data_IF_582536934908
#
_entry.id   IF_582536934908
#
_cell.length_a   1.000
_cell.length_b   1.000
_cell.length_c   1.000
_cell.angle_alpha   90.00
_cell.angle_beta   90.00
_cell.angle_gamma   90.00
#
_symmetry.space_group_name_H-M   'P 1'
#
loop_
_entity.id
_entity.type
_entity.pdbx_description
1 polymer ?
#
# COMPACT_ATOMS: atom_id res chain seq x y z
N UNK A 1 14.44 9.19 4.25
CA UNK A 1 13.83 9.04 3.04
C UNK A 1 12.14 8.89 3.45
N UNK A 2 11.35 9.23 2.73
CA UNK A 2 10.08 9.33 2.62
C UNK A 2 9.43 9.01 1.40
N UNK A 3 9.22 7.49 1.65
CA UNK A 3 9.00 7.12 0.38
C UNK A 3 7.12 6.65 -0.24
N UNK A 4 7.06 6.73 -1.24
CA UNK A 4 5.40 6.32 -1.59
C UNK A 4 5.68 5.09 -2.13
N UNK A 5 4.34 4.38 -2.12
CA UNK A 5 4.20 3.18 -2.79
C UNK A 5 2.55 3.29 -3.58
N UNK A 6 3.16 3.69 -5.12
CA UNK A 6 2.13 3.67 -5.77
C UNK A 6 1.53 2.31 -6.92
N UNK A 7 0.61 1.95 -7.54
CA UNK A 7 0.41 1.05 -8.14
C UNK A 7 -1.02 0.30 -7.92
N UNK A 8 -1.68 -0.25 -8.77
CA UNK A 8 -3.10 -0.77 -8.39
C UNK A 8 -3.42 -1.46 -7.12
N UNK A 9 -4.78 -1.96 -6.99
CA UNK A 9 -4.80 -2.56 -6.06
C UNK A 9 -4.32 -4.34 -6.58
N UNK A 10 -3.91 -5.01 -5.27
CA UNK A 10 -3.22 -6.05 -5.86
C UNK A 10 -1.78 -5.92 -6.05
N UNK A 11 -0.90 -5.06 -6.60
CA UNK A 11 0.13 -4.95 -6.77
C UNK A 11 1.01 -5.40 -6.11
N UNK A 12 1.04 -5.38 -4.28
CA UNK A 12 1.96 -6.18 -3.52
C UNK A 12 2.58 -4.88 -2.95
N UNK A 13 1.96 -4.00 -3.17
CA UNK A 13 2.40 -2.58 -1.93
C UNK A 13 3.05 -2.73 -0.89
N UNK A 14 1.63 -3.31 0.50
CA UNK A 14 1.87 -3.74 1.83
C UNK A 14 3.08 -5.09 1.68
N UNK A 15 3.22 -5.95 1.12
CA UNK A 15 4.07 -7.34 0.93
C UNK A 15 5.63 -6.67 0.66
N UNK A 16 5.85 -6.07 -0.14
CA UNK A 16 7.35 -5.38 -0.22
C UNK A 16 7.43 -3.86 0.97
N UNK A 17 6.16 -3.49 0.90
CA UNK A 17 6.84 -2.05 2.19
C UNK A 17 6.93 -2.49 3.45
N UNK A 18 6.08 -3.70 3.95
CA UNK A 18 6.54 -4.38 4.84
C UNK A 18 8.07 -5.17 5.16
N UNK A 19 8.73 -5.51 4.08
CA UNK A 19 10.00 -5.99 4.28
C UNK A 19 10.60 -5.40 4.09
N UNK A 20 10.87 -3.99 2.72
CA UNK A 20 11.67 -2.28 3.05
C UNK A 20 11.93 -1.84 4.38
N UNK A 21 10.53 -1.82 4.94
CA UNK A 21 10.50 -1.26 6.67
C UNK A 21 11.97 -1.61 7.71
N UNK A 22 12.08 -3.23 7.34
CA UNK A 22 12.95 -3.94 8.12
C UNK A 22 14.38 -3.34 7.62
N UNK A 23 14.37 -3.35 6.23
CA UNK A 23 15.71 -3.21 5.88
C UNK A 23 16.21 -1.63 5.98
N UNK A 24 15.55 -0.51 5.70
CA UNK A 24 15.32 0.93 6.15
C UNK A 24 15.36 1.19 7.57
N UNK A 25 14.88 0.47 8.67
CA UNK A 25 14.55 1.45 9.83
C UNK A 25 13.39 2.43 10.17
N UNK A 26 12.30 2.36 9.20
CA UNK A 26 11.64 3.61 8.63
C UNK A 26 10.10 2.53 9.10
N UNK A 27 8.68 3.17 9.87
CA UNK A 27 7.65 2.91 9.67
C UNK A 27 6.99 3.16 8.71
N UNK A 28 6.29 1.75 8.26
CA UNK A 28 5.24 1.25 7.06
C UNK A 28 4.32 1.70 7.79
N UNK A 29 3.45 2.65 6.83
CA UNK A 29 2.59 3.23 7.06
C UNK A 29 1.29 3.32 6.27
N UNK A 30 0.54 2.32 6.06
CA UNK A 30 -0.68 1.92 5.35
C UNK A 30 -1.77 2.58 5.71
N UNK A 31 -2.65 3.39 4.69
CA UNK A 31 -4.22 4.10 5.19
C UNK A 31 -5.44 3.06 5.13
N UNK A 32 -4.74 2.21 4.39
CA UNK A 32 -5.55 0.80 4.31
C UNK A 32 -5.92 0.06 5.52
N UNK A 33 -5.13 0.05 6.32
CA UNK A 33 -4.93 -0.33 7.36
C UNK A 33 -5.35 0.45 8.36
N UNK A 34 -5.10 1.39 8.79
CA UNK A 34 -5.37 2.99 9.32
C UNK A 34 -7.12 2.28 9.09
N UNK A 35 -7.76 2.92 8.07
CA UNK A 35 -9.28 2.55 8.00
C UNK A 35 -9.82 1.47 8.17
N UNK A 36 -8.94 -0.24 8.26
CA UNK A 36 -9.64 -1.00 8.41
C UNK A 36 -9.59 -1.33 10.40
N UNK A 37 -8.62 -0.83 10.60
CA UNK A 37 -8.51 -0.15 12.55
C UNK A 37 -9.74 0.45 12.60
N UNK A 38 -9.71 1.38 12.24
CA UNK A 38 -11.51 2.16 12.86
C UNK A 38 -12.45 1.76 12.45
N UNK A 39 -12.75 0.82 12.06
CA UNK A 39 -13.89 -0.25 11.19
C UNK A 39 -13.73 -1.26 11.89
N UNK A 40 -12.92 -2.52 12.40
CA UNK A 40 -12.76 -2.85 13.49
C UNK A 40 -12.53 -2.35 14.89
N UNK A 41 -12.65 -1.25 15.53
CA UNK A 41 -12.94 -0.55 16.63
C UNK A 41 -13.97 -0.13 16.77
N UNK A 42 -15.20 -0.35 15.92
CA UNK A 42 -16.36 0.18 15.33
C UNK A 42 -16.46 1.86 15.92
N UNK A 43 -15.39 2.83 15.31
CA UNK A 43 -15.73 3.92 15.99
C UNK A 43 -17.00 5.06 15.64
N UNK A 44 -17.23 5.85 15.62
CA UNK A 44 -18.27 6.55 14.72
C UNK A 44 -17.75 7.15 12.97
N UNK A 45 -16.27 7.19 13.32
CA UNK A 45 -15.88 7.31 12.23
C UNK A 45 -15.45 6.14 11.17
N UNK A 46 -15.37 5.12 12.00
CA UNK A 46 -15.11 3.58 11.30
C UNK A 46 -16.49 3.41 11.08
N UNK A 47 -17.79 3.41 11.58
CA UNK A 47 -18.89 3.10 10.89
C UNK A 47 -19.30 3.81 9.19
N UNK A 48 -19.23 5.52 9.65
CA UNK A 48 -18.91 6.42 8.51
C UNK A 48 -18.50 5.80 7.10
N UNK A 49 -16.72 5.38 7.79
CA UNK A 49 -16.26 4.79 6.75
C UNK A 49 -16.00 3.91 6.27
N UNK A 50 -16.94 2.64 6.68
CA UNK A 50 -17.06 1.67 6.16
C UNK A 50 -18.01 0.70 4.66
N UNK A 51 -18.97 2.15 4.75
CA UNK A 51 -19.73 2.40 3.32
C UNK A 51 -18.88 2.13 2.29
N UNK A 52 -18.24 2.75 2.29
CA UNK A 52 -17.38 3.46 1.07
C UNK A 52 -15.55 1.87 1.21
N UNK A 53 -15.12 1.23 1.99
CA UNK A 53 -14.56 0.64 2.38
C UNK A 53 -15.47 -0.92 1.52
N UNK A 54 -16.53 -0.83 2.22
CA UNK A 54 -17.28 -1.79 1.46
C UNK A 54 -17.81 -2.27 0.01
N UNK A 55 -17.61 -1.25 -0.74
CA UNK A 55 -17.95 -1.35 -1.90
C UNK A 55 -16.76 -0.94 -2.89
N UNK A 56 -15.74 -1.22 -2.38
CA UNK A 56 -14.47 -0.63 -2.86
C UNK A 56 -13.78 0.77 -3.26
N UNK A 57 -14.73 1.68 -2.85
CA UNK A 57 -15.01 3.38 -3.36
C UNK A 57 -13.83 3.62 -2.32
N UNK A 58 -13.18 4.70 -2.48
CA UNK A 58 -12.16 5.58 -1.49
C UNK A 58 -13.10 6.72 -0.48
N UNK A 59 -12.93 6.36 0.56
CA UNK A 59 -12.88 7.37 1.51
C UNK A 59 -12.52 8.49 1.24
N UNK A 60 -14.01 9.51 1.80
CA UNK A 60 -13.57 11.42 1.42
C UNK A 60 -12.40 11.53 1.99
N UNK A 61 -11.38 12.07 1.14
CA UNK A 61 -10.32 12.69 0.98
C UNK A 61 -9.76 13.60 2.78
N UNK A 62 -11.08 14.52 3.13
CA UNK A 62 -10.39 15.54 4.02
C UNK A 62 -10.63 14.13 5.23
N UNK A 63 -10.94 12.96 5.33
CA UNK A 63 -10.80 12.20 6.26
C UNK A 63 -9.81 11.38 6.45
N UNK A 64 -9.09 10.65 4.99
CA UNK A 64 -7.99 10.13 4.96
C UNK A 64 -6.99 11.39 5.12
N UNK A 65 -6.95 12.20 4.74
CA UNK A 65 -6.05 13.33 4.72
C UNK A 65 -5.35 13.56 6.58
N UNK A 66 -6.72 13.99 7.32
CA UNK A 66 -6.63 13.87 8.72
C UNK A 66 -5.94 13.11 9.45
N UNK A 67 -6.59 11.48 9.03
CA UNK A 67 -6.34 10.56 9.38
C UNK A 67 -4.63 10.78 9.22
N UNK A 68 -4.06 10.82 8.09
CA UNK A 68 -2.29 10.58 7.83
C UNK A 68 -1.62 11.36 9.02
N UNK A 69 -2.35 12.48 8.69
CA UNK A 69 -1.58 13.92 9.50
C UNK A 69 -1.46 13.75 10.57
N UNK A 70 -2.20 13.27 11.39
CA UNK A 70 -2.18 12.21 13.08
C UNK A 70 -1.59 11.56 12.97
N UNK A 71 -1.36 10.63 12.02
CA UNK A 71 0.10 9.61 11.89
C UNK A 71 1.08 10.22 11.80
N UNK A 72 1.38 10.99 10.64
CA UNK A 72 2.79 11.46 10.48
C UNK A 72 3.49 12.37 11.81
N UNK A 73 2.85 12.63 12.77
CA UNK A 73 3.29 13.23 13.98
C UNK A 73 4.16 12.93 15.30
N UNK A 74 3.58 11.80 14.95
CA UNK A 74 3.96 10.39 15.44
C UNK A 74 5.66 10.57 15.33
N UNK A 75 6.55 10.57 16.81
CA UNK A 75 7.89 10.37 16.83
C UNK A 75 9.14 9.65 15.86
N UNK A 76 8.29 8.50 15.47
CA UNK A 76 8.55 7.40 14.57
C UNK A 76 8.71 7.62 13.24
N UNK A 77 7.62 8.63 12.81
CA UNK A 77 7.52 9.10 11.35
C UNK A 77 8.71 10.15 10.97
N UNK A 78 9.50 10.96 11.95
CA UNK A 78 10.39 12.32 11.74
C UNK A 78 11.27 11.41 10.87
N UNK A 79 12.20 10.70 10.76
CA UNK A 79 13.08 9.58 9.91
C UNK A 79 13.02 9.03 8.60
N UNK A 80 11.68 9.29 8.32
CA UNK A 80 11.71 8.89 7.37
C UNK A 80 10.33 7.75 7.66
N UNK A 81 9.47 7.61 6.67
CA UNK A 81 8.31 6.65 6.60
C UNK A 81 8.25 5.98 5.28
N UNK A 82 7.41 4.88 4.84
CA UNK A 82 6.91 4.32 3.64
C UNK A 82 5.78 4.65 3.67
N UNK A 83 4.38 5.09 2.78
CA UNK A 83 3.44 5.24 2.64
C UNK A 83 2.68 4.11 1.52
N UNK A 84 1.92 3.07 2.13
CA UNK A 84 1.07 2.64 1.07
C UNK A 84 -0.77 2.99 1.31
N UNK A 85 -0.78 3.16 0.00
CA UNK A 85 -2.28 3.56 0.04
C UNK A 85 -2.82 4.74 0.25
N UNK A 86 -1.96 5.93 0.05
CA UNK A 86 -1.88 6.96 -0.20
C UNK A 86 -0.65 7.85 -0.15
N UNK A 87 -0.84 8.73 -1.44
CA UNK A 87 -1.94 9.43 -1.80
C UNK A 87 -2.83 8.40 -2.61
N UNK A 88 -4.62 8.26 -3.21
CA UNK A 88 -5.18 8.31 -4.32
C UNK A 88 -5.56 9.27 -4.89
N UNK A 89 -5.81 10.16 -4.94
CA UNK A 89 -5.94 11.44 -6.08
C UNK A 89 -4.97 12.45 -6.03
N UNK A 90 -5.14 13.80 -6.85
CA UNK A 90 -4.46 14.40 -6.75
C UNK A 90 -4.46 15.10 -5.66
N UNK A 91 -5.71 15.27 -5.14
CA UNK A 91 -6.45 16.12 -3.96
C UNK A 91 -5.35 15.71 -3.00
N UNK A 92 -5.47 14.53 -2.55
CA UNK A 92 -4.84 14.02 -1.38
C UNK A 92 -3.17 14.11 -1.75
N UNK A 93 -2.55 14.22 -2.87
CA UNK A 93 -1.12 14.58 -2.92
C UNK A 93 -0.67 15.85 -3.25
N UNK A 94 -1.58 16.74 -3.31
CA UNK A 94 -1.59 18.30 -3.20
C UNK A 94 -1.40 18.23 -1.66
N UNK A 95 -2.33 17.85 -0.91
CA UNK A 95 -2.21 17.88 0.50
C UNK A 95 -1.06 17.52 1.06
N UNK A 96 -0.49 15.84 0.79
CA UNK A 96 0.59 15.39 1.53
C UNK A 96 2.22 16.48 0.75
N UNK A 97 2.04 17.01 -0.06
CA UNK A 97 3.51 17.97 -0.53
C UNK A 97 3.37 19.36 0.48
N UNK A 98 2.32 19.72 1.21
CA UNK A 98 1.99 20.89 2.40
C UNK A 98 2.01 19.84 3.55
N UNK A 99 2.04 18.62 3.98
CA UNK A 99 2.39 18.26 5.01
C UNK A 99 3.68 17.95 5.61
N UNK A 100 4.58 17.44 3.92
CA UNK A 100 5.37 16.50 3.86
C UNK A 100 6.21 16.22 2.62
N UNK A 101 7.68 16.65 2.53
CA UNK A 101 7.89 16.41 1.31
C UNK A 101 8.05 14.73 1.18
N UNK A 102 8.29 14.45 0.09
CA UNK A 102 8.15 13.35 -0.87
C UNK A 102 9.83 12.80 -1.09
N UNK A 103 10.42 12.16 -1.06
CA UNK A 103 11.51 12.22 -1.85
C UNK A 103 11.53 10.96 -2.98
N UNK A 104 10.92 9.81 -3.00
CA UNK A 104 10.94 9.05 -4.26
C UNK A 104 9.38 8.12 -4.05
N UNK A 105 8.67 8.07 -5.38
CA UNK A 105 7.76 7.21 -5.21
C UNK A 105 8.08 6.05 -6.26
N UNK A 106 7.66 5.12 -5.61
CA UNK A 106 7.63 3.48 -6.19
C UNK A 106 6.14 3.73 -7.10
N UNK A 107 6.47 3.28 -8.32
CA UNK A 107 5.46 2.83 -8.98
C UNK A 107 5.71 1.24 -9.35
N UNK A 108 4.65 0.29 -8.70
CA UNK A 108 4.85 -0.94 -9.20
C UNK A 108 3.54 -0.96 -10.26
N UNK A 109 4.11 -1.70 -11.39
CA UNK A 109 3.64 -1.81 -12.58
C UNK A 109 3.66 -3.04 -12.97
N UNK A 110 2.05 -3.47 -12.80
CA UNK A 110 1.61 -5.19 -12.47
C UNK A 110 0.64 -5.56 -13.51
N UNK A 111 0.36 -6.20 -14.63
CA UNK A 111 -0.12 -6.39 -15.53
C UNK A 111 -2.09 -6.59 -14.52
N UNK A 112 -3.23 -6.79 -15.19
CA UNK A 112 -3.92 -6.70 -14.70
C UNK A 112 -4.55 -8.34 -14.28
N UNK A 113 -4.07 -9.21 -15.42
CA UNK A 113 -4.15 -10.66 -15.13
C UNK A 113 -4.15 -11.45 -13.66
N UNK A 114 -2.34 -10.49 -13.31
CA UNK A 114 -1.70 -11.35 -12.37
C UNK A 114 -2.18 -10.45 -10.89
N UNK A 115 -2.82 -8.82 -11.21
CA UNK A 115 -3.27 -8.27 -10.22
C UNK A 115 -5.15 -9.05 -9.62
N UNK A 116 -5.71 -9.63 -10.19
CA UNK A 116 -7.04 -10.37 -10.30
C UNK A 116 -6.89 -11.39 -9.17
N UNK A 117 -5.51 -12.38 -9.95
CA UNK A 117 -5.40 -13.20 -9.39
C UNK A 117 -4.40 -13.52 -8.26
N UNK A 118 -3.62 -12.03 -7.68
CA UNK A 118 -3.38 -12.06 -6.30
C UNK A 118 -4.38 -11.99 -5.65
N UNK A 119 -5.36 -10.95 -5.96
CA UNK A 119 -6.13 -10.63 -5.26
C UNK A 119 -7.45 -11.44 -4.47
N UNK A 120 -8.07 -12.20 -5.71
CA UNK A 120 -8.66 -13.58 -5.38
C UNK A 120 -7.83 -15.12 -4.44
N UNK A 121 -6.76 -14.64 -4.33
CA UNK A 121 -6.09 -15.45 -3.81
C UNK A 121 -5.36 -15.17 -2.44
N UNK A 122 -5.62 -13.90 -2.30
CA UNK A 122 -5.07 -12.83 -1.21
C UNK A 122 -5.88 -13.50 0.70
N UNK A 123 -5.11 -14.08 1.50
CA UNK A 123 -5.13 -14.00 2.73
C UNK A 123 -4.81 -13.17 3.89
N UNK A 124 -4.99 -12.47 4.77
CA UNK A 124 -4.71 -11.50 5.98
C UNK A 124 -5.14 -12.21 7.63
N UNK A 125 -3.87 -11.78 8.20
CA UNK A 125 -4.10 -12.41 9.43
C UNK A 125 -4.58 -11.45 10.13
N UNK A 126 -5.72 -12.01 10.86
CA UNK A 126 -7.23 -11.18 11.91
C UNK A 126 -5.72 -10.23 13.12
N UNK A 127 -5.02 -10.90 13.06
CA UNK A 127 -3.96 -10.24 14.40
C UNK A 127 -3.01 -9.26 14.33
N UNK A 128 -2.27 -9.85 13.35
CA UNK A 128 -1.22 -9.04 12.90
C UNK A 128 -1.04 -8.51 11.84
N UNK A 129 -1.97 -8.40 11.09
CA UNK A 129 -2.13 -8.05 9.47
C UNK A 129 -1.12 -8.90 8.37
N UNK A 130 0.02 -9.85 8.67
CA UNK A 130 0.17 -10.16 7.60
C UNK A 130 -0.35 -10.68 6.63
N UNK A 131 0.02 -10.41 5.04
CA UNK A 131 -0.49 -10.44 4.04
C UNK A 131 0.33 -12.18 3.43
N UNK A 132 -0.32 -13.34 2.85
CA UNK A 132 -0.29 -14.28 2.67
C UNK A 132 -1.41 -14.07 0.79
N UNK A 133 -0.86 -15.15 0.60
CA UNK A 133 -1.36 -15.63 -0.90
C UNK A 133 -1.17 -17.12 -0.85
N UNK A 134 -2.44 -17.95 -1.23
CA UNK A 134 -2.70 -19.28 -1.46
C UNK A 134 -1.86 -19.58 -2.36
N UNK A 135 -1.59 -19.31 -3.49
CA UNK A 135 -0.84 -19.45 -4.62
C UNK A 135 0.61 -19.43 -4.56
N UNK A 136 1.26 -18.60 -4.30
CA UNK A 136 2.77 -17.98 -4.63
C UNK A 136 3.34 -17.66 -2.89
N UNK A 137 2.42 -16.89 -1.94
CA UNK A 137 2.90 -16.77 -0.08
C UNK A 137 1.95 -17.79 0.41
N UNK A 138 2.25 -18.80 0.55
CA UNK A 138 1.45 -19.63 1.53
C UNK A 138 1.72 -19.93 2.62
N UNK A 139 0.81 -19.94 3.66
CA UNK A 139 1.35 -19.97 4.73
C UNK A 139 1.65 -21.74 5.43
N UNK A 140 2.65 -21.72 6.32
CA UNK A 140 3.00 -23.40 7.03
C UNK A 140 1.86 -24.23 6.86
N UNK A 141 0.99 -23.53 7.58
CA UNK A 141 -0.30 -24.50 8.16
C UNK A 141 -1.95 -23.64 7.67
N UNK A 142 -2.19 -23.96 6.86
CA UNK A 142 -3.49 -23.50 6.38
C UNK A 142 -4.60 -22.80 7.23
N UNK A 143 -5.13 -21.62 7.24
CA UNK A 143 -5.82 -20.69 7.82
C UNK A 143 -4.87 -20.24 9.00
N UNK A 144 -3.46 -20.60 8.97
CA UNK A 144 -3.13 -20.67 10.19
C UNK A 144 -1.89 -19.03 10.05
N UNK A 145 -1.53 -18.24 10.57
CA UNK A 145 -0.30 -17.43 10.41
C UNK A 145 0.70 -17.45 11.02
N UNK A 146 2.20 -17.76 10.54
CA UNK A 146 3.44 -18.34 10.38
C UNK A 146 3.84 -17.29 11.42
N UNK A 147 3.44 -15.93 11.65
CA UNK A 147 4.20 -14.79 12.42
C UNK A 147 3.96 -14.95 13.35
N UNK A 148 2.02 -15.37 13.94
CA UNK A 148 1.88 -14.88 15.17
C UNK A 148 0.96 -15.70 15.86
N UNK A 149 0.11 -16.91 14.87
CA UNK A 149 -0.71 -17.89 14.87
C UNK A 149 -1.56 -17.51 15.15
N UNK A 150 -2.20 -16.18 14.32
CA UNK A 150 -3.53 -15.61 14.17
C UNK A 150 -4.35 -16.67 13.02
N UNK A 151 -5.47 -16.35 13.27
CA UNK A 151 -6.37 -16.97 11.65
C UNK A 151 -6.49 -15.85 11.00
N UNK A 152 -5.79 -16.43 9.54
CA UNK A 152 -5.97 -16.07 8.21
C UNK A 152 -7.39 -16.25 7.64
N UNK A 153 -8.01 -14.76 6.99
CA UNK A 153 -8.93 -14.59 6.22
C UNK A 153 -8.79 -14.14 5.13
N UNK A 154 -9.56 -14.43 4.34
CA UNK A 154 -10.03 -13.34 2.73
C UNK A 154 -10.90 -12.41 3.22
N UNK A 155 -10.46 -11.27 2.80
CA UNK A 155 -10.86 -9.35 2.93
C UNK A 155 -12.22 -9.41 1.96
N UNK A 156 -13.10 -8.84 2.59
CA UNK A 156 -14.67 -8.12 2.33
C UNK A 156 -14.36 -7.43 0.29
N UNK A 157 -13.56 -6.77 0.62
CA UNK A 157 -12.76 -5.97 -0.59
C UNK A 157 -12.29 -7.26 -1.60
N UNK A 158 -12.02 -8.23 -1.66
CA UNK A 158 -11.26 -8.91 -2.50
C UNK A 158 -12.08 -9.74 -3.42
N UNK A 159 -13.52 -9.58 -2.91
CA UNK A 159 -14.53 -10.28 -3.74
C UNK A 159 -14.15 -10.08 -5.00
N UNK A 160 -14.65 -10.41 -6.14
CA UNK A 160 -14.59 -10.35 -7.38
C UNK A 160 -15.68 -9.18 -7.98
N UNK A 161 -16.20 -8.93 -7.55
CA UNK A 161 -17.07 -7.51 -8.33
C UNK A 161 -16.59 -6.31 -7.37
N UNK A 162 -15.99 -6.28 -6.16
CA UNK A 162 -15.47 -5.26 -5.55
C UNK A 162 -13.85 -5.46 -5.87
N UNK A 163 -13.29 -6.14 -6.72
CA UNK A 163 -11.92 -6.14 -7.14
C UNK A 163 -12.37 -5.51 -8.47
N UNK A 164 -13.50 -5.58 -8.89
CA UNK A 164 -13.76 -4.82 -10.62
C UNK A 164 -14.12 -3.28 -10.80
N UNK A 165 -14.08 -3.18 -9.38
CA UNK A 165 -14.70 -1.63 -8.58
C UNK A 165 -13.16 -1.20 -8.36
N UNK A 166 -12.16 -1.41 -7.98
CA UNK A 166 -11.29 -0.84 -7.30
C UNK A 166 -10.56 -0.64 -8.35
N UNK A 167 -10.37 -1.40 -9.25
CA UNK A 167 -9.71 -1.33 -10.56
C UNK A 167 -9.72 -0.36 -11.42
N UNK A 168 -11.21 0.41 -11.59
CA UNK A 168 -12.35 1.08 -12.14
C UNK A 168 -11.52 2.30 -11.37
N UNK A 169 -12.27 2.44 -10.04
CA UNK A 169 -11.69 3.57 -9.04
C UNK A 169 -10.03 3.86 -9.39
N UNK A 170 -9.23 2.72 -9.22
CA UNK A 170 -7.69 3.32 -9.43
C UNK A 170 -7.49 3.95 -10.26
N UNK A 171 -7.87 3.34 -11.78
CA UNK A 171 -7.50 3.99 -13.14
C UNK A 171 -8.21 5.21 -13.49
N UNK A 172 -9.46 5.42 -12.69
CA UNK A 172 -9.70 6.79 -12.71
C UNK A 172 -9.38 7.85 -11.97
N UNK A 173 -8.55 7.35 -10.45
CA UNK A 173 -8.72 8.47 -9.57
C UNK A 173 -7.50 8.27 -9.04
N UNK A 174 -6.64 7.44 -8.95
CA UNK A 174 -5.10 7.10 -8.55
C UNK A 174 -4.22 6.84 -9.76
N UNK A 175 -4.74 6.38 -11.50
CA UNK A 175 -3.12 6.33 -11.80
C UNK A 175 -2.38 7.60 -12.54
N UNK A 176 -3.72 8.50 -12.45
CA UNK A 176 -2.76 9.98 -12.80
C UNK A 176 -1.67 10.42 -11.94
N UNK A 177 -1.98 9.85 -10.72
CA UNK A 177 -0.61 10.49 -9.82
C UNK A 177 0.95 10.03 -10.15
N UNK A 178 1.04 9.24 -11.13
CA UNK A 178 2.05 8.30 -12.35
C UNK A 178 2.57 9.53 -12.61
N UNK A 179 1.86 10.59 -13.62
CA UNK A 179 2.08 11.63 -14.51
C UNK A 179 2.45 12.68 -13.36
N UNK A 180 1.51 13.16 -12.62
CA UNK A 180 1.88 13.93 -10.98
C UNK A 180 3.20 13.85 -10.39
N UNK A 181 3.56 12.59 -10.46
CA UNK A 181 4.91 12.47 -9.73
C UNK A 181 6.01 12.23 -10.71
N UNK A 182 5.99 11.86 -11.81
CA UNK A 182 7.03 12.10 -12.85
C UNK A 182 7.49 13.49 -13.28
N UNK A 183 6.36 14.16 -13.53
CA UNK A 183 6.78 15.68 -13.77
C UNK A 183 7.28 16.15 -13.04
N UNK A 184 7.40 16.06 -11.54
CA UNK A 184 8.41 16.37 -10.17
C UNK A 184 9.28 15.06 -10.20
N UNK A 185 10.00 14.68 -10.91
CA UNK A 185 10.93 13.76 -11.06
C UNK A 185 11.78 13.08 -9.99
N UNK A 186 10.39 12.47 -9.18
CA UNK A 186 10.62 11.39 -8.06
C UNK A 186 10.14 10.55 -8.19
N UNK A 187 9.19 9.97 -9.54
CA UNK A 187 8.79 8.63 -9.67
C UNK A 187 9.65 7.65 -10.01
N UNK A 188 9.93 6.51 -9.85
CA UNK A 188 10.88 5.24 -10.43
C UNK A 188 9.47 4.08 -10.55
N UNK A 189 9.69 3.31 -11.92
CA UNK A 189 9.08 2.50 -11.46
C UNK A 189 9.54 0.92 -11.72
N UNK A 190 8.28 0.06 -11.03
CA UNK A 190 9.16 -1.24 -11.03
C UNK A 190 7.92 -1.93 -11.86
N UNK A 191 9.25 -2.87 -12.32
CA UNK A 191 7.88 -4.14 -13.30
C UNK A 191 7.99 -5.28 -12.45
N UNK A 192 6.35 -6.13 -12.36
CA UNK A 192 6.07 -7.49 -11.95
C UNK A 192 5.76 -8.32 -13.09
N UNK A 193 6.44 -8.68 -13.84
CA UNK A 193 5.34 -9.65 -15.13
C UNK A 193 5.13 -10.80 -14.84
N UNK A 194 4.96 -11.14 -13.63
CA UNK A 194 5.15 -12.69 -13.44
C UNK A 194 4.57 -12.86 -11.92
N UNK A 195 3.43 -13.60 -11.81
CA UNK A 195 2.41 -14.26 -10.74
C UNK A 195 4.06 -14.99 -9.50
N UNK A 196 5.04 -15.58 -10.34
CA UNK A 196 5.61 -16.38 -9.68
C UNK A 196 7.12 -15.50 -8.71
N UNK A 197 6.92 -14.39 -9.69
CA UNK A 197 7.83 -13.93 -8.85
C UNK A 197 8.22 -13.63 -7.56
N UNK A 198 9.46 -14.01 -6.68
CA UNK A 198 9.45 -14.35 -4.85
C UNK A 198 9.19 -12.38 -5.26
N UNK A 199 8.74 -12.03 -3.63
CA UNK A 199 9.12 -10.85 -3.36
C UNK A 199 10.03 -10.32 -2.51
N UNK A 200 11.15 -11.21 -2.68
CA UNK A 200 12.76 -10.47 -2.47
C UNK A 200 13.19 -10.05 -3.89
N UNK A 201 13.00 -11.11 -5.15
CA UNK A 201 13.15 -9.81 -5.77
C UNK A 201 12.86 -8.85 -6.17
N UNK A 202 11.41 -8.36 -5.96
CA UNK A 202 11.33 -7.29 -6.31
C UNK A 202 11.56 -5.68 -5.43
N UNK A 203 12.00 -6.84 -4.23
CA UNK A 203 12.31 -5.71 -2.70
C UNK A 203 13.55 -5.29 -3.35
N UNK A 204 14.91 -6.01 -3.69
CA UNK A 204 16.40 -6.43 -4.19
C UNK A 204 16.06 -5.09 -5.16
N UNK A 205 15.16 -5.06 -6.42
CA UNK A 205 14.97 -4.06 -7.39
C UNK A 205 14.84 -2.29 -6.79
N UNK A 206 13.76 -2.35 -5.78
CA UNK A 206 13.21 -1.27 -4.96
C UNK A 206 14.69 -0.76 -4.28
N UNK A 207 15.42 -1.64 -3.86
CA UNK A 207 16.76 -0.96 -2.79
C UNK A 207 17.65 -0.86 -3.70
N UNK A 208 18.03 -1.01 -4.94
CA UNK A 208 19.23 -0.71 -5.81
C UNK A 208 18.54 0.73 -6.44
N UNK A 209 17.02 1.34 -6.44
CA UNK A 209 16.74 2.35 -7.00
C UNK A 209 16.94 3.36 -5.27
N UNK A 210 16.57 3.27 -4.35
CA UNK A 210 16.66 3.50 -3.47
C UNK A 210 18.40 4.17 -3.06
N UNK A 211 18.90 3.29 -2.82
CA UNK A 211 20.68 3.43 -2.93
C UNK A 211 20.66 4.45 -4.22
N UNK A 212 20.65 4.31 -5.19
CA UNK A 212 21.02 5.14 -6.37
C UNK A 212 20.46 6.56 -5.95
N UNK A 213 19.02 6.75 -5.58
CA UNK A 213 18.68 8.28 -5.21
C UNK A 213 19.28 8.82 -4.35
N UNK A 214 19.60 8.19 -3.19
CA UNK A 214 20.51 8.46 -1.86
C UNK A 214 21.93 9.24 -2.21
N UNK A 215 22.28 8.30 -3.12
CA UNK A 215 23.91 9.08 -3.58
C UNK A 215 23.87 9.91 -3.96
N UNK A 216 23.02 10.18 -5.17
CA UNK A 216 22.43 11.90 -5.93
C UNK A 216 22.01 12.80 -4.92
N UNK A 217 21.50 12.97 -3.96
CA UNK A 217 21.02 13.55 -2.83
C UNK A 217 22.65 14.08 -1.81
N UNK A 218 23.79 13.66 -1.97
CA UNK A 218 24.81 13.77 -1.20
C UNK A 218 25.75 14.28 -1.80
N UNK A 219 25.79 14.61 -3.45
CA UNK A 219 26.23 15.22 -4.49
C UNK A 219 26.02 16.53 -4.49
#
# INVERSE_FOLDING_TARGET
MRIVMLGPPGAGKGTYASRLTKILGVPHISTGDMVREEIRAQTELGRKIKQYSDKGELVPDEIIIQLLSNRLEKPDAEKGYILDGFPRTINQAEALDKISKVDLVINLNVPDDIIITRLSNRVVCRKCGAIYNLLTLKPKKEGVCDKCGGELYQRRDDKPEVIKERLEVYRKKTEPLIDYYRRKGVLKDVRCDSLMTPPEVIVEQIMKIINEEEKKGKD
#
